data_IF_391626888583
#
_entry.id   IF_391626888583
#
_cell.length_a   1.000
_cell.length_b   1.000
_cell.length_c   1.000
_cell.angle_alpha   90.00
_cell.angle_beta   90.00
_cell.angle_gamma   90.00
#
_symmetry.space_group_name_H-M   'P 1'
#
loop_
_entity.id
_entity.type
_entity.pdbx_description
1 polymer ?
#
# COMPACT_ATOMS: atom_id res chain seq x y z
N UNK A 1 -12.44 13.73 5.68
CA UNK A 1 -11.50 14.60 4.96
C UNK A 1 -10.02 14.18 5.40
N UNK A 2 -9.48 13.23 6.22
CA UNK A 2 -7.74 12.88 5.96
C UNK A 2 -7.54 11.98 5.40
N UNK A 3 -8.69 11.02 4.67
CA UNK A 3 -7.79 9.79 3.49
C UNK A 3 -7.74 10.60 2.15
N UNK A 4 -8.58 11.23 2.16
CA UNK A 4 -8.20 12.17 0.54
C UNK A 4 -6.30 13.10 0.70
N UNK A 5 -6.34 13.85 1.80
CA UNK A 5 -5.23 14.23 1.92
C UNK A 5 -3.43 13.31 1.95
N UNK A 6 -4.04 12.07 3.01
CA UNK A 6 -2.98 10.96 2.85
C UNK A 6 -3.11 10.38 1.66
N UNK A 7 -3.92 10.28 0.78
CA UNK A 7 -3.58 9.55 -0.19
C UNK A 7 -2.84 10.41 -1.44
N UNK A 8 -3.18 11.71 -1.36
CA UNK A 8 -2.22 13.01 -1.73
C UNK A 8 -0.58 12.89 -1.49
N UNK A 9 -0.91 12.98 -0.58
CA UNK A 9 0.55 13.01 0.18
C UNK A 9 1.52 11.41 -0.04
N UNK A 10 0.99 10.09 -0.22
CA UNK A 10 1.43 9.29 -0.90
C UNK A 10 2.01 9.11 -2.36
N UNK A 11 1.20 10.24 -2.90
CA UNK A 11 1.23 10.17 -4.34
C UNK A 11 2.61 10.42 -4.96
N UNK A 12 3.05 9.05 -5.51
CA UNK A 12 4.34 9.36 -6.19
C UNK A 12 4.87 10.38 -6.88
N UNK A 13 3.80 11.42 -7.59
CA UNK A 13 3.95 12.50 -7.88
C UNK A 13 4.46 13.30 -7.02
N UNK A 14 3.75 13.55 -5.78
CA UNK A 14 3.97 14.20 -4.75
C UNK A 14 4.83 14.10 -4.07
N UNK A 15 5.05 12.71 -3.76
CA UNK A 15 6.55 11.90 -3.02
C UNK A 15 7.64 13.05 -3.86
N UNK A 16 7.73 12.73 -5.31
CA UNK A 16 9.08 12.85 -5.98
C UNK A 16 9.19 14.49 -6.14
N UNK A 17 7.89 15.00 -6.73
CA UNK A 17 8.29 16.66 -7.34
C UNK A 17 8.23 17.67 -5.81
N UNK A 18 7.93 17.18 -4.71
CA UNK A 18 7.23 18.14 -3.78
C UNK A 18 8.09 17.68 -2.76
N UNK A 19 8.04 16.76 -1.62
CA UNK A 19 8.71 15.87 -0.71
C UNK A 19 9.81 15.88 -0.65
N UNK A 20 10.07 14.87 -1.70
CA UNK A 20 11.95 14.51 -1.26
C UNK A 20 12.50 15.72 -1.81
N UNK A 21 12.28 16.94 -2.22
CA UNK A 21 13.47 18.09 -2.39
C UNK A 21 13.24 19.26 -1.56
N UNK A 22 12.06 19.02 -0.51
CA UNK A 22 11.87 19.47 0.86
C UNK A 22 11.96 18.91 2.10
N UNK A 23 12.62 18.00 1.53
CA UNK A 23 13.56 16.70 3.12
C UNK A 23 14.38 17.30 3.11
N UNK A 24 14.84 17.36 4.40
CA UNK A 24 16.41 17.18 4.74
C UNK A 24 17.05 16.12 5.88
N UNK A 25 18.36 16.39 5.68
CA UNK A 25 19.30 15.43 6.15
C UNK A 25 19.16 14.15 5.84
N UNK A 26 20.61 13.93 5.48
CA UNK A 26 20.98 12.75 4.42
C UNK A 26 20.70 11.23 5.41
N UNK A 27 20.94 11.67 6.31
CA UNK A 27 21.29 9.90 7.68
C UNK A 27 19.53 9.95 8.46
N UNK A 28 18.65 11.10 8.03
CA UNK A 28 16.92 10.92 8.75
C UNK A 28 16.26 12.08 8.05
N UNK A 29 16.02 12.19 6.77
CA UNK A 29 15.23 12.68 6.16
C UNK A 29 14.27 13.01 6.91
N UNK A 30 13.33 14.34 6.76
CA UNK A 30 12.64 15.31 7.76
C UNK A 30 12.25 16.34 7.26
N UNK A 31 10.88 16.62 7.44
CA UNK A 31 10.25 17.50 6.79
C UNK A 31 9.89 18.39 7.82
N UNK A 32 10.43 20.30 7.73
CA UNK A 32 10.26 20.84 9.15
C UNK A 32 8.99 21.38 9.04
N UNK A 33 8.21 21.88 9.67
CA UNK A 33 6.93 22.33 10.22
C UNK A 33 6.45 23.74 9.36
N UNK A 34 8.03 24.60 8.89
CA UNK A 34 7.59 25.63 7.72
C UNK A 34 7.52 25.36 6.52
N UNK A 35 8.55 24.32 6.16
CA UNK A 35 8.02 23.39 5.08
C UNK A 35 6.77 23.06 4.71
N UNK A 36 5.89 22.40 5.95
CA UNK A 36 4.92 21.67 5.70
C UNK A 36 3.53 22.35 5.47
N UNK A 37 3.83 23.67 6.35
CA UNK A 37 3.12 24.82 6.18
C UNK A 37 2.70 25.86 4.81
N UNK A 38 3.45 25.29 3.91
CA UNK A 38 4.16 26.09 2.60
C UNK A 38 3.78 25.29 1.50
N UNK A 39 3.65 23.65 2.37
CA UNK A 39 3.39 22.66 1.37
C UNK A 39 2.17 23.11 0.36
N UNK A 40 2.31 23.15 -1.30
CA UNK A 40 1.09 23.09 -1.66
C UNK A 40 -0.08 21.80 -1.99
N UNK A 41 -1.28 21.53 -1.82
CA UNK A 41 -1.97 20.78 -1.98
C UNK A 41 -2.89 21.35 -2.65
N UNK A 42 -3.82 20.51 -3.82
CA UNK A 42 -4.82 20.68 -4.49
C UNK A 42 -5.91 20.14 -3.12
N UNK A 43 -7.09 20.98 -3.14
CA UNK A 43 -8.40 21.04 -2.63
C UNK A 43 -9.44 20.67 -3.56
N UNK A 44 -10.04 19.58 -3.98
CA UNK A 44 -11.27 19.91 -4.62
C UNK A 44 -12.71 19.97 -3.77
N UNK A 45 -13.61 19.65 -4.64
CA UNK A 45 -14.78 19.90 -3.71
C UNK A 45 -15.04 18.72 -3.02
N UNK A 46 -15.85 18.48 -2.09
CA UNK A 46 -16.13 17.65 -0.52
C UNK A 46 -16.60 16.11 -1.49
N UNK A 47 -17.47 16.66 -2.82
CA UNK A 47 -17.95 15.67 -3.20
C UNK A 47 -16.85 14.74 -4.10
N UNK A 48 -16.17 15.43 -4.66
CA UNK A 48 -14.61 14.85 -5.94
C UNK A 48 -14.11 14.25 -4.73
N UNK A 49 -13.65 14.45 -3.78
CA UNK A 49 -12.85 14.31 -2.60
C UNK A 49 -12.81 12.91 -1.94
N UNK A 50 -14.30 12.77 -1.87
CA UNK A 50 -14.96 11.50 -1.15
C UNK A 50 -15.45 10.28 -2.29
N UNK A 51 -15.42 11.24 -3.88
CA UNK A 51 -15.78 9.83 -4.96
C UNK A 51 -14.40 9.23 -5.00
N UNK A 52 -13.26 10.38 -5.14
CA UNK A 52 -11.72 9.50 -5.19
C UNK A 52 -11.25 8.68 -3.97
N UNK A 53 -11.58 8.85 -2.91
CA UNK A 53 -11.34 8.19 -1.65
C UNK A 53 -12.32 6.39 -1.88
N UNK A 54 -13.83 6.65 -1.85
CA UNK A 54 -14.67 5.44 -2.01
C UNK A 54 -13.70 4.64 -3.47
N UNK A 55 -13.26 5.22 -4.57
CA UNK A 55 -12.29 4.24 -5.47
C UNK A 55 -11.51 3.60 -5.46
N UNK A 56 -10.04 4.42 -4.85
CA UNK A 56 -9.31 3.74 -4.05
C UNK A 56 -9.48 3.44 -2.78
N UNK A 57 -9.98 3.44 -2.19
CA UNK A 57 -10.69 2.13 -1.16
C UNK A 57 -10.84 1.06 -1.68
N UNK A 58 -11.85 0.81 -2.54
CA UNK A 58 -12.50 -0.45 -3.22
C UNK A 58 -11.43 -0.78 -4.25
N UNK A 59 -10.38 0.22 -4.73
CA UNK A 59 -9.06 -0.55 -5.12
C UNK A 59 -8.01 -1.63 -3.94
N UNK A 60 -7.92 -0.79 -3.01
CA UNK A 60 -6.92 -1.84 -1.94
C UNK A 60 -7.57 -3.13 -1.27
N UNK A 61 -9.01 -2.59 -1.61
CA UNK A 61 -9.73 -4.04 -0.69
C UNK A 61 -9.54 -5.25 -2.19
N UNK A 62 -9.10 -4.87 -3.67
CA UNK A 62 -9.31 -5.91 -4.45
C UNK A 62 -7.72 -6.62 -4.19
N UNK A 63 -6.79 -5.64 -3.88
CA UNK A 63 -5.68 -5.72 -3.37
C UNK A 63 -5.10 -6.68 -2.59
N UNK A 64 -6.36 -6.52 -1.25
CA UNK A 64 -5.72 -7.37 -0.14
C UNK A 64 -6.19 -8.19 -0.09
N UNK A 65 -7.59 -8.87 -0.79
CA UNK A 65 -7.98 -9.61 -1.47
C UNK A 65 -7.11 -10.91 -2.48
N UNK A 66 -6.63 -9.95 -2.97
CA UNK A 66 -5.14 -10.89 -4.05
C UNK A 66 -4.37 -11.25 -2.97
N UNK A 67 -3.71 -10.83 -2.07
CA UNK A 67 -2.69 -10.72 -0.92
C UNK A 67 -2.93 -11.67 -0.14
N UNK A 68 -4.23 -12.00 0.02
CA UNK A 68 -4.81 -12.91 0.86
C UNK A 68 -4.96 -14.22 0.17
N UNK A 69 -5.07 -14.28 -0.69
CA UNK A 69 -5.38 -15.73 -1.47
C UNK A 69 -4.33 -15.95 -1.76
N UNK A 70 -3.30 -15.28 -2.28
CA UNK A 70 -1.63 -15.50 -2.43
C UNK A 70 -1.00 -16.28 -1.20
N UNK A 71 -1.44 -15.96 -0.40
CA UNK A 71 -0.87 -15.89 1.44
C UNK A 71 -1.45 -17.75 1.33
N UNK A 72 -3.20 -17.66 1.18
CA UNK A 72 -2.97 -19.34 1.40
C UNK A 72 -2.81 -20.23 0.08
N UNK A 73 -2.72 -19.76 -0.59
CA UNK A 73 -1.91 -20.60 -1.71
C UNK A 73 -0.60 -21.01 -1.10
N UNK A 74 0.09 -20.33 -0.91
CA UNK A 74 1.62 -20.35 -0.44
C UNK A 74 1.33 -21.69 0.54
N UNK A 75 0.40 -20.97 1.90
CA UNK A 75 0.59 -22.01 2.68
C UNK A 75 0.05 -23.65 2.48
N UNK A 76 -0.98 -23.43 1.34
CA UNK A 76 -1.51 -24.59 0.96
C UNK A 76 -0.28 -25.98 0.11
N UNK A 77 0.59 -25.27 -0.63
CA UNK A 77 1.58 -25.27 -1.71
C UNK A 77 2.53 -26.06 -0.44
N UNK A 78 3.16 -25.48 0.76
CA UNK A 78 3.95 -25.65 1.48
C UNK A 78 3.84 -26.54 1.99
N UNK A 79 2.37 -27.45 2.50
CA UNK A 79 1.45 -28.83 3.40
C UNK A 79 1.54 -29.51 2.27
N UNK A 80 1.30 -29.29 0.49
CA UNK A 80 0.77 -30.43 0.01
C UNK A 80 2.37 -31.24 -0.11
N UNK A 81 3.68 -30.84 0.09
CA UNK A 81 4.95 -30.99 -0.76
C UNK A 81 5.18 -32.17 1.04
N UNK A 82 4.96 -32.17 1.83
CA UNK A 82 5.02 -33.10 3.17
C UNK A 82 3.95 -34.62 2.84
N UNK A 83 2.77 -34.10 2.98
CA UNK A 83 2.00 -34.79 1.97
C UNK A 83 1.75 -35.66 1.19
N UNK A 84 3.16 -35.11 0.15
CA UNK A 84 3.43 -36.21 -0.94
C UNK A 84 4.08 -36.92 -0.66
N UNK A 85 5.17 -36.34 0.07
CA UNK A 85 6.25 -37.04 0.57
C UNK A 85 5.98 -38.50 1.39
N UNK A 86 4.85 -38.26 2.69
CA UNK A 86 4.50 -38.99 3.73
C UNK A 86 3.81 -40.08 2.65
N UNK A 87 3.31 -39.94 1.51
CA UNK A 87 2.04 -41.00 0.75
C UNK A 87 3.27 -41.99 -0.12
N UNK A 88 3.95 -41.39 -0.62
CA UNK A 88 5.20 -41.93 -1.17
C UNK A 88 6.08 -43.03 -0.48
N UNK A 89 6.38 -42.46 0.67
CA UNK A 89 6.93 -43.47 1.27
C UNK A 89 5.98 -44.25 2.02
N UNK A 90 5.31 -44.33 2.19
CA UNK A 90 4.15 -45.17 2.79
C UNK A 90 3.20 -46.23 1.33
N UNK A 91 3.94 -45.73 0.18
CA UNK A 91 3.52 -46.42 -1.29
C UNK A 91 2.12 -46.58 -1.49
N UNK A 92 1.42 -45.00 -1.25
CA UNK A 92 0.15 -45.15 -1.17
C UNK A 92 0.01 -44.02 -2.18
N UNK A 93 0.78 -43.95 -3.53
CA UNK A 93 0.81 -43.19 -4.63
C UNK A 93 0.74 -43.74 -5.52
#
# INVERSE_FOLDING_TARGET
>A
MPKFFLFQLLSPTIQEDQIQPLSKGSASPHLNIGALRRFPFVLPSLNIQTRIVAELDALQTKIDAVKGRQSETAAELDAMLPAILDKAFKGEL
#
